data_IF_272251779264
#
_entry.id   IF_272251779264
#
_cell.length_a   1.000
_cell.length_b   1.000
_cell.length_c   1.000
_cell.angle_alpha   90.00
_cell.angle_beta   90.00
_cell.angle_gamma   90.00
#
_symmetry.space_group_name_H-M   'P 1'
#
loop_
_entity.id
_entity.type
_entity.pdbx_description
1 polymer ?
#
# COMPACT_ATOMS: atom_id res chain seq x y z
N UNK A 1 -18.24 13.18 -5.26
CA UNK A 1 -18.16 12.71 -6.24
C UNK A 1 -17.01 11.27 -6.19
N UNK A 2 -17.07 10.21 -6.63
CA UNK A 2 -15.97 9.49 -6.15
C UNK A 2 -15.46 9.39 -7.50
N UNK A 3 -14.18 10.01 -6.86
CA UNK A 3 -12.68 9.90 -8.11
C UNK A 3 -12.67 8.59 -8.56
N UNK A 4 -12.93 7.92 -9.50
CA UNK A 4 -12.50 6.88 -10.27
C UNK A 4 -11.27 6.89 -11.19
N UNK A 5 -10.32 6.62 -11.30
CA UNK A 5 -9.17 6.97 -11.93
C UNK A 5 -8.97 6.49 -13.48
N UNK A 6 -9.14 6.05 -14.39
CA UNK A 6 -8.71 5.35 -15.29
C UNK A 6 -7.07 5.31 -15.46
N UNK A 7 -6.70 4.21 -13.96
CA UNK A 7 -5.36 3.76 -14.49
C UNK A 7 -5.39 3.18 -15.56
N UNK A 8 -4.40 3.03 -16.62
CA UNK A 8 -3.87 1.87 -17.61
C UNK A 8 -3.35 0.62 -16.70
N UNK A 9 -3.32 0.06 -16.86
CA UNK A 9 -2.45 -1.70 -16.36
C UNK A 9 -1.50 -1.15 -16.81
N UNK A 10 -0.58 -1.81 -15.77
CA UNK A 10 1.27 -1.83 -15.85
C UNK A 10 1.65 -2.94 -16.96
N UNK A 11 2.54 -2.74 -18.08
CA UNK A 11 2.41 -3.40 -19.16
C UNK A 11 3.87 -3.71 -19.03
N UNK A 12 4.92 -2.86 -17.88
CA UNK A 12 6.36 -3.21 -17.86
C UNK A 12 6.89 -1.38 -18.05
N UNK A 13 7.99 -1.55 -18.44
CA UNK A 13 8.67 -0.45 -18.44
C UNK A 13 8.58 0.45 -19.35
N UNK A 14 7.43 0.45 -20.61
CA UNK A 14 7.23 1.00 -21.38
C UNK A 14 5.75 2.30 -21.22
N UNK A 15 5.30 1.84 -20.16
CA UNK A 15 4.48 2.52 -19.09
C UNK A 15 4.48 3.03 -17.75
N UNK A 16 5.50 2.04 -17.33
CA UNK A 16 6.14 2.59 -15.81
C UNK A 16 6.04 4.04 -15.03
N UNK A 17 7.03 4.86 -15.56
CA UNK A 17 6.64 6.65 -15.03
C UNK A 17 5.82 6.98 -14.61
N UNK A 18 4.75 6.11 -16.06
CA UNK A 18 3.31 7.28 -16.64
C UNK A 18 2.29 6.17 -14.96
N UNK A 19 1.98 5.38 -14.87
CA UNK A 19 1.44 4.25 -14.20
C UNK A 19 1.67 4.68 -12.53
N UNK A 20 3.21 4.78 -12.59
CA UNK A 20 3.61 4.89 -11.17
C UNK A 20 3.06 6.31 -10.61
N UNK A 21 3.22 7.58 -11.57
CA UNK A 21 2.65 8.83 -10.92
C UNK A 21 1.06 8.73 -10.66
N UNK A 22 0.25 8.06 -11.60
CA UNK A 22 -1.23 8.08 -11.37
C UNK A 22 -1.08 7.38 -10.51
N UNK A 23 -0.36 6.18 -9.93
CA UNK A 23 -0.68 5.52 -8.94
C UNK A 23 -0.61 6.02 -7.52
N UNK A 24 0.55 6.49 -7.34
CA UNK A 24 0.89 7.65 -6.41
C UNK A 24 0.08 9.04 -6.10
N UNK A 25 -0.12 9.38 -6.98
CA UNK A 25 -1.70 10.30 -6.55
C UNK A 25 -2.86 9.71 -6.55
N UNK A 26 -3.55 8.74 -6.51
CA UNK A 26 -4.43 7.95 -6.23
C UNK A 26 -4.21 7.50 -4.39
N UNK A 27 -2.95 6.73 -4.37
CA UNK A 27 -2.68 6.57 -3.27
C UNK A 27 -2.61 7.52 -2.20
N UNK A 28 -2.11 8.77 -2.86
CA UNK A 28 -1.85 10.01 -1.97
C UNK A 28 -3.59 10.84 -2.02
N UNK A 29 -4.40 10.52 -2.96
CA UNK A 29 -6.06 10.85 -2.66
C UNK A 29 -6.58 9.68 -1.23
N UNK A 30 -6.13 8.55 -1.63
CA UNK A 30 -6.66 7.62 -0.33
C UNK A 30 -6.01 7.82 0.83
N UNK A 31 -4.74 8.97 1.05
CA UNK A 31 -4.32 9.10 2.58
C UNK A 31 -3.49 7.56 3.01
N UNK A 32 -2.77 6.76 1.71
CA UNK A 32 -2.54 5.82 2.41
C UNK A 32 -0.74 5.56 1.21
N UNK A 33 -0.52 6.42 0.77
CA UNK A 33 0.82 6.50 0.33
C UNK A 33 2.19 6.30 1.09
N UNK A 34 1.95 7.03 2.61
CA UNK A 34 2.58 7.06 3.29
C UNK A 34 3.10 5.58 3.77
N UNK A 35 2.27 4.37 3.79
CA UNK A 35 2.01 3.43 4.12
C UNK A 35 2.99 2.21 2.94
N UNK A 36 2.67 2.68 1.55
CA UNK A 36 3.06 2.06 0.76
C UNK A 36 4.71 2.33 0.42
N UNK A 37 5.14 4.19 0.89
CA UNK A 37 6.35 4.31 1.29
C UNK A 37 7.43 3.40 1.92
N UNK A 38 6.76 2.64 3.20
CA UNK A 38 6.92 2.02 4.38
C UNK A 38 8.08 3.46 5.22
N UNK A 39 6.62 4.68 5.37
CA UNK A 39 7.06 5.66 6.23
C UNK A 39 5.97 5.60 7.47
N UNK A 40 4.62 4.96 7.23
CA UNK A 40 3.56 4.42 7.98
C UNK A 40 4.16 3.26 8.84
N UNK A 41 4.80 2.80 9.66
CA UNK A 41 5.12 1.53 10.16
C UNK A 41 4.06 0.91 10.81
N UNK A 42 3.90 -0.55 10.75
CA UNK A 42 3.23 -0.92 12.12
C UNK A 42 2.86 -0.90 13.76
N UNK A 43 1.98 -0.22 13.83
CA UNK A 43 2.00 0.84 15.63
C UNK A 43 3.02 -0.33 16.43
N UNK A 44 3.91 0.58 17.03
CA UNK A 44 4.83 -0.28 17.98
C UNK A 44 4.04 -1.03 19.22
N UNK A 45 4.27 -1.93 19.87
CA UNK A 45 3.94 -2.50 20.53
C UNK A 45 4.38 -1.82 22.26
N UNK A 46 3.63 -1.56 22.82
CA UNK A 46 3.87 -0.35 23.47
C UNK A 46 4.42 -1.03 25.10
N UNK A 47 5.55 -0.29 24.99
CA UNK A 47 6.36 -1.11 26.18
C UNK A 47 5.68 -0.67 28.15
N UNK A 48 5.14 -1.40 28.28
CA UNK A 48 4.16 -1.30 29.32
C UNK A 48 4.06 -1.01 30.86
N UNK A 49 3.64 0.54 31.51
CA UNK A 49 3.52 0.65 32.85
C UNK A 49 2.11 0.55 33.15
N UNK A 50 1.13 0.78 32.00
CA UNK A 50 -0.58 0.51 32.26
C UNK A 50 -0.84 0.15 31.13
N UNK A 51 -1.41 -1.03 31.48
CA UNK A 51 -1.81 -2.71 30.25
C UNK A 51 -2.93 -2.05 29.09
N UNK A 52 -3.99 -1.68 30.27
CA UNK A 52 -5.16 -1.34 29.20
C UNK A 52 -5.68 -0.37 28.34
N UNK A 53 -5.49 0.79 28.58
CA UNK A 53 -5.68 2.13 28.40
C UNK A 53 -4.56 2.13 26.64
N UNK A 54 -3.16 1.32 27.02
CA UNK A 54 -2.18 1.33 26.17
C UNK A 54 -2.64 0.23 24.59
N UNK A 55 -3.56 -0.88 25.57
CA UNK A 55 -3.98 -1.96 24.42
C UNK A 55 -5.06 -1.31 23.72
N UNK A 56 -6.00 -0.60 24.52
CA UNK A 56 -7.15 -0.41 23.19
C UNK A 56 -6.59 0.69 22.63
N UNK A 57 -5.63 1.01 22.68
CA UNK A 57 -4.98 2.59 21.46
C UNK A 57 -4.39 1.70 20.47
N UNK A 58 -3.32 0.73 21.03
CA UNK A 58 -2.42 0.02 19.73
C UNK A 58 -3.78 -0.83 18.79
N UNK A 59 -4.67 -1.83 19.74
CA UNK A 59 -5.52 -2.16 18.86
C UNK A 59 -6.45 -1.07 17.58
N UNK A 60 -6.84 0.09 18.27
CA UNK A 60 -7.37 1.09 17.39
C UNK A 60 -6.14 1.11 16.11
N UNK A 61 -5.02 1.34 16.59
CA UNK A 61 -4.51 2.21 15.24
C UNK A 61 -3.83 0.88 14.37
N UNK A 62 -3.95 0.03 15.27
CA UNK A 62 -3.55 -1.50 14.43
C UNK A 62 -4.20 -1.75 13.48
N UNK A 63 -5.90 -1.33 14.14
CA UNK A 63 -7.08 -1.34 12.60
C UNK A 63 -6.97 -0.63 11.68
N UNK A 64 -6.69 0.81 11.97
CA UNK A 64 -7.15 1.42 11.05
C UNK A 64 -5.38 1.24 9.78
N UNK A 65 -4.08 1.19 10.75
CA UNK A 65 -3.19 0.80 9.67
C UNK A 65 -3.14 -0.23 8.44
N UNK A 66 -4.11 -1.31 9.24
CA UNK A 66 -4.83 -2.89 8.51
C UNK A 66 -5.48 -2.47 7.39
N UNK A 67 -6.07 -1.31 7.40
CA UNK A 67 -7.46 -1.40 6.99
C UNK A 67 -6.52 -0.02 5.85
N UNK A 68 -5.70 0.31 6.08
CA UNK A 68 -5.12 1.09 5.08
C UNK A 68 -3.99 0.55 3.79
N UNK A 69 -3.32 -0.54 5.15
CA UNK A 69 -2.75 -1.78 4.20
C UNK A 69 -2.86 -2.66 3.16
N UNK A 70 -4.49 -2.86 3.63
CA UNK A 70 -5.41 -3.49 2.82
C UNK A 70 -5.56 -2.80 1.51
N UNK A 71 -6.32 -1.60 1.47
CA UNK A 71 -6.25 -0.57 0.84
C UNK A 71 -5.37 0.13 -0.60
N UNK A 72 -4.39 -0.33 0.23
CA UNK A 72 -3.22 -0.07 -0.87
C UNK A 72 -2.42 -1.00 -1.79
N UNK A 73 -2.70 -2.24 -0.93
CA UNK A 73 -2.16 -3.06 -1.36
C UNK A 73 -3.60 -3.90 -2.92
N UNK A 74 -4.92 -3.58 -2.48
CA UNK A 74 -5.77 -3.79 -3.39
C UNK A 74 -5.44 -2.41 -4.77
N UNK A 75 -4.96 -1.29 -4.16
CA UNK A 75 -5.10 -0.69 -5.66
C UNK A 75 -3.60 -0.89 -6.31
N UNK A 76 -2.73 -1.52 -5.54
CA UNK A 76 -1.55 -1.50 -6.39
C UNK A 76 -2.12 -2.90 -7.68
N UNK A 77 -2.84 -4.21 -6.99
CA UNK A 77 -2.91 -5.22 -7.33
C UNK A 77 -3.85 -5.30 -8.74
N UNK A 78 -4.68 -3.98 -8.51
CA UNK A 78 -6.13 -4.01 -9.19
C UNK A 78 -5.58 -2.97 -10.38
N UNK A 79 -4.19 -2.34 -10.36
CA UNK A 79 -3.51 -1.36 -11.38
C UNK A 79 -2.40 -2.07 -12.17
N UNK A 80 -2.41 -3.55 -11.39
CA UNK A 80 -1.35 -4.43 -12.53
C UNK A 80 -2.25 -4.91 -13.46
N UNK A 81 -1.05 -6.30 -14.35
CA UNK A 81 -1.79 -6.75 -15.18
C UNK A 81 -1.69 -8.18 -14.38
N UNK A 82 -1.86 -9.80 -15.22
CA UNK A 82 -1.40 -10.92 -14.29
C UNK A 82 0.10 -10.99 -14.12
N UNK A 83 0.43 -10.94 -15.11
CA UNK A 83 2.12 -11.34 -14.87
C UNK A 83 3.09 -10.15 -13.38
N UNK A 84 2.26 -9.10 -13.45
CA UNK A 84 2.83 -8.31 -12.33
C UNK A 84 2.29 -8.76 -10.65
N UNK A 85 1.32 -9.02 -11.12
CA UNK A 85 0.81 -10.18 -10.08
C UNK A 85 0.99 -11.10 -9.48
N UNK A 86 1.45 -12.11 -10.40
CA UNK A 86 2.47 -13.29 -10.18
C UNK A 86 3.99 -13.01 -9.58
N UNK A 87 3.94 -11.96 -10.26
CA UNK A 87 5.65 -11.54 -9.69
C UNK A 87 5.74 -11.18 -8.11
N UNK A 88 4.45 -10.57 -7.85
CA UNK A 88 4.51 -9.83 -6.34
C UNK A 88 3.94 -10.71 -5.60
N UNK A 89 3.10 -11.52 -5.88
CA UNK A 89 2.61 -12.93 -5.17
C UNK A 89 2.91 -13.09 -3.94
N UNK A 90 4.54 -13.29 -3.89
CA UNK A 90 5.25 -13.52 -2.41
C UNK A 90 5.33 -11.93 -1.43
N UNK A 91 5.28 -10.79 -2.09
CA UNK A 91 4.97 -9.51 -1.12
C UNK A 91 3.74 -9.84 -0.54
N UNK A 92 3.93 -9.31 1.17
CA UNK A 92 3.58 -9.79 2.05
C UNK A 92 2.81 -7.97 2.43
N UNK A 93 2.98 -6.89 1.90
CA UNK A 93 2.91 -5.94 2.39
C UNK A 93 2.96 -4.94 0.90
N UNK A 94 2.19 -3.36 1.05
CA UNK A 94 2.25 -2.84 -0.16
C UNK A 94 3.56 -2.36 -0.38
N UNK A 95 4.66 -2.06 0.85
CA UNK A 95 5.43 -1.24 0.52
C UNK A 95 6.49 -2.66 -0.26
N UNK A 96 6.62 -3.49 0.22
CA UNK A 96 7.17 -5.00 -0.51
C UNK A 96 6.41 -4.64 -2.38
N UNK A 97 5.40 -4.70 -2.18
CA UNK A 97 4.85 -4.83 -3.71
C UNK A 97 5.68 -3.34 -4.45
N UNK A 98 5.70 -2.14 -4.46
CA UNK A 98 6.33 -1.29 -4.45
C UNK A 98 7.67 -0.64 -4.66
N UNK A 99 8.37 -1.54 -3.92
CA UNK A 99 9.61 -1.73 -4.07
C UNK A 99 10.50 -3.06 -4.76
N UNK A 100 9.42 -3.83 -5.18
CA UNK A 100 9.93 -4.73 -6.26
C UNK A 100 9.43 -4.57 -7.63
N UNK A 101 8.41 -3.87 -7.51
CA UNK A 101 7.70 -3.59 -9.04
C UNK A 101 8.86 -2.76 -9.86
N UNK A 102 9.74 -1.81 -9.60
CA UNK A 102 10.79 -1.29 -10.61
C UNK A 102 11.83 -2.46 -10.67
N UNK A 103 12.42 -3.47 -10.04
CA UNK A 103 13.32 -4.62 -10.96
C UNK A 103 12.47 -5.77 -11.46
N UNK A 104 11.08 -5.61 -11.88
CA UNK A 104 10.62 -6.57 -12.76
C UNK A 104 9.34 -6.06 -14.05
N UNK A 105 9.45 -4.67 -14.10
CA UNK A 105 8.54 -4.14 -15.32
C UNK A 105 10.19 -3.99 -16.26
#
# INVERSE_FOLDING_TARGET
>A
MEFKPQIKQLQGASNWSRWRRQVELLLQHQEVLDIVKGNEGLPEVPDVKDPDAVKSKYEHDYKIFNKGEALAQLILVSSMNDTNIDLTATCKSASEIWNKLPFCV
#
